data_IF_499548682325
#
_entry.id   IF_499548682325
#
_cell.length_a   1.000
_cell.length_b   1.000
_cell.length_c   1.000
_cell.angle_alpha   90.00
_cell.angle_beta   90.00
_cell.angle_gamma   90.00
#
_symmetry.space_group_name_H-M   'P 1'
#
loop_
_entity.id
_entity.type
_entity.pdbx_description
1 polymer ?
#
# COMPACT_ATOMS: atom_id res chain seq x y z
N UNK A 1 4.55 22.75 26.67
CA UNK A 1 3.30 22.61 25.38
C UNK A 1 4.26 21.58 24.91
N UNK A 2 3.34 20.74 24.21
CA UNK A 2 4.09 19.26 23.58
C UNK A 2 4.52 20.09 22.16
N UNK A 3 5.51 20.08 21.49
CA UNK A 3 6.28 20.15 20.86
C UNK A 3 6.08 19.45 19.95
N UNK A 4 4.97 19.40 19.19
CA UNK A 4 5.00 18.18 17.86
C UNK A 4 5.59 18.26 16.94
N UNK A 5 5.43 17.90 15.65
CA UNK A 5 6.28 18.08 14.12
C UNK A 5 5.01 17.52 13.31
N UNK A 6 4.61 18.64 12.55
CA UNK A 6 4.07 18.70 11.35
C UNK A 6 4.92 17.66 10.20
N UNK A 7 4.37 16.63 9.49
CA UNK A 7 5.23 15.99 8.63
C UNK A 7 3.73 15.73 7.34
N UNK A 8 4.32 16.09 5.71
CA UNK A 8 3.27 15.85 4.79
C UNK A 8 3.98 14.52 3.92
N UNK A 9 3.06 13.38 3.91
CA UNK A 9 3.28 11.97 3.32
C UNK A 9 2.61 11.99 1.67
N UNK A 10 2.92 11.41 0.87
CA UNK A 10 2.70 10.95 -0.34
C UNK A 10 2.79 9.83 -0.80
N UNK A 11 1.66 9.07 -1.11
CA UNK A 11 1.54 7.91 -2.16
C UNK A 11 0.93 8.23 -3.57
N UNK A 12 1.86 6.62 -4.50
CA UNK A 12 1.49 7.17 -6.08
C UNK A 12 2.23 5.31 -6.37
N UNK A 13 1.54 4.83 -6.54
CA UNK A 13 1.97 3.79 -7.90
C UNK A 13 2.07 4.53 -9.19
N UNK A 14 3.26 4.60 -9.65
CA UNK A 14 3.79 5.07 -10.62
C UNK A 14 3.64 4.49 -12.01
N UNK A 15 3.00 2.86 -11.76
CA UNK A 15 3.12 2.56 -13.33
C UNK A 15 4.01 1.99 -13.98
N UNK A 16 3.98 0.97 -14.10
CA UNK A 16 5.17 0.00 -15.21
C UNK A 16 4.56 -0.22 -16.08
N UNK A 17 5.77 0.10 -17.32
CA UNK A 17 5.07 -0.14 -18.30
C UNK A 17 4.82 -1.44 -18.84
N UNK A 18 5.89 -2.75 -18.33
CA UNK A 18 5.83 -4.35 -18.24
C UNK A 18 5.01 -5.17 -18.43
N UNK A 19 3.81 -4.41 -17.44
CA UNK A 19 2.39 -5.31 -17.57
C UNK A 19 1.45 -4.71 -17.76
N UNK A 20 1.63 -4.05 -18.84
CA UNK A 20 0.50 -3.59 -20.16
C UNK A 20 0.52 -4.25 -21.63
N UNK A 21 -0.31 -5.04 -21.96
CA UNK A 21 0.02 -5.07 -23.61
C UNK A 21 -0.26 -4.40 -24.24
N UNK A 22 0.58 -4.50 -25.50
CA UNK A 22 0.84 -3.32 -27.10
C UNK A 22 -0.29 -2.64 -26.91
N UNK A 23 -1.55 -2.84 -27.05
CA UNK A 23 -2.40 -2.60 -26.86
C UNK A 23 -2.91 -1.46 -26.10
N UNK A 24 -2.89 -1.72 -25.05
CA UNK A 24 -2.77 -0.46 -23.53
C UNK A 24 -1.77 0.25 -23.73
N UNK A 25 -0.86 -0.19 -23.89
CA UNK A 25 0.52 0.28 -24.21
C UNK A 25 0.21 1.65 -24.89
N UNK A 26 0.03 0.89 -26.51
CA UNK A 26 -0.24 2.05 -27.24
C UNK A 26 -1.45 3.20 -26.94
N UNK A 27 -2.70 2.88 -26.61
CA UNK A 27 -4.01 3.76 -25.79
C UNK A 27 -3.32 4.49 -24.90
N UNK A 28 -2.04 3.79 -23.90
CA UNK A 28 -1.64 5.09 -22.52
C UNK A 28 -0.77 6.58 -23.17
N UNK A 29 0.26 5.61 -24.09
CA UNK A 29 1.49 6.00 -24.70
C UNK A 29 1.52 7.15 -25.84
N UNK A 30 -0.33 6.93 -26.36
CA UNK A 30 -0.58 7.80 -27.06
C UNK A 30 -0.66 9.50 -27.19
N UNK A 31 -0.62 10.26 -25.60
CA UNK A 31 -0.34 10.98 -25.08
C UNK A 31 0.80 11.76 -24.87
N UNK A 32 1.84 10.64 -24.71
CA UNK A 32 3.46 11.27 -24.45
C UNK A 32 3.98 11.79 -25.76
N UNK A 33 3.26 10.39 -27.29
CA UNK A 33 3.52 10.76 -28.55
C UNK A 33 3.38 12.77 -28.52
N UNK A 34 2.07 12.66 -28.36
CA UNK A 34 1.08 13.94 -28.72
C UNK A 34 1.88 15.48 -28.38
N UNK A 35 2.06 15.44 -27.03
CA UNK A 35 2.47 16.79 -26.05
C UNK A 35 3.62 17.02 -26.00
N UNK A 36 5.13 15.59 -26.33
CA UNK A 36 6.32 16.27 -26.00
C UNK A 36 6.78 16.35 -24.59
N UNK A 37 6.01 15.96 -23.67
CA UNK A 37 6.50 15.97 -22.33
C UNK A 37 6.80 14.88 -21.86
N UNK A 38 7.55 13.79 -21.46
CA UNK A 38 8.15 12.53 -21.19
C UNK A 38 7.08 12.33 -19.79
N UNK A 39 6.33 11.97 -19.26
CA UNK A 39 5.56 11.26 -18.52
C UNK A 39 6.45 11.23 -17.44
N UNK A 40 7.78 10.77 -17.09
CA UNK A 40 9.18 11.02 -16.53
C UNK A 40 8.89 12.57 -15.78
N UNK A 41 8.80 13.49 -16.54
CA UNK A 41 8.70 14.71 -16.19
C UNK A 41 7.61 14.80 -15.77
N UNK A 42 6.80 14.89 -15.75
CA UNK A 42 5.18 15.23 -14.90
C UNK A 42 5.41 14.16 -13.72
N UNK A 43 5.74 13.21 -13.97
CA UNK A 43 6.24 12.68 -12.08
C UNK A 43 7.26 12.94 -11.52
N UNK A 44 8.16 13.73 -11.95
CA UNK A 44 8.96 14.72 -11.12
C UNK A 44 8.26 15.82 -10.85
N UNK A 45 7.63 15.92 -11.31
CA UNK A 45 7.15 17.47 -10.89
C UNK A 45 5.78 17.19 -10.45
N UNK A 46 5.14 16.18 -10.06
CA UNK A 46 4.31 16.26 -8.99
C UNK A 46 5.01 15.93 -7.73
N UNK A 47 6.11 14.55 -7.85
CA UNK A 47 6.99 14.52 -7.10
C UNK A 47 7.65 15.07 -5.81
N UNK A 48 8.25 16.20 -6.60
CA UNK A 48 9.33 16.61 -6.06
C UNK A 48 8.90 18.82 -6.28
N UNK A 49 8.27 19.09 -6.55
CA UNK A 49 7.87 20.48 -6.29
C UNK A 49 6.37 20.76 -5.33
N UNK A 50 5.99 19.69 -4.62
CA UNK A 50 5.27 19.56 -3.93
C UNK A 50 6.23 19.61 -2.11
N UNK A 51 5.64 20.25 -1.62
CA UNK A 51 6.45 20.07 -0.35
C UNK A 51 6.16 18.75 0.94
N UNK A 52 7.18 17.45 0.53
CA UNK A 52 6.83 16.20 0.95
C UNK A 52 8.35 16.20 2.05
N UNK A 53 7.97 15.22 2.94
CA UNK A 53 8.55 15.30 3.77
C UNK A 53 9.11 13.57 3.48
N UNK A 54 8.34 11.99 3.02
CA UNK A 54 8.42 11.41 3.17
C UNK A 54 7.29 11.04 1.30
N UNK A 55 7.53 10.00 0.93
CA UNK A 55 6.59 9.95 -0.18
C UNK A 55 7.38 8.22 -0.23
N UNK A 56 6.32 7.72 -0.36
CA UNK A 56 6.28 6.21 -1.00
C UNK A 56 5.28 5.71 -2.09
N UNK A 57 6.54 5.21 -3.51
CA UNK A 57 6.20 4.56 -4.27
C UNK A 57 5.84 3.05 -4.72
N UNK A 58 5.06 2.33 -5.71
CA UNK A 58 4.84 1.24 -5.90
C UNK A 58 5.42 1.16 -7.36
N UNK A 59 5.52 -0.20 -7.78
CA UNK A 59 5.89 -0.29 -9.08
C UNK A 59 7.04 0.70 -9.70
N UNK A 60 7.95 0.59 -8.68
CA UNK A 60 9.68 1.30 -9.15
C UNK A 60 10.60 0.10 -9.64
N UNK A 61 10.65 0.76 -11.50
CA UNK A 61 11.74 -0.28 -11.80
C UNK A 61 12.68 0.12 -11.80
N UNK A 62 13.93 -0.56 -12.09
CA UNK A 62 15.62 -0.32 -12.32
C UNK A 62 15.92 1.22 -12.73
N UNK A 63 15.52 1.59 -14.04
CA UNK A 63 15.80 2.75 -14.14
C UNK A 63 14.90 3.92 -14.16
N UNK A 64 14.03 4.12 -13.32
CA UNK A 64 13.13 4.94 -12.55
C UNK A 64 14.02 4.68 -11.20
N UNK A 65 14.49 4.07 -10.80
CA UNK A 65 15.21 3.95 -9.33
C UNK A 65 16.39 4.95 -9.66
N UNK A 66 17.17 4.90 -10.31
CA UNK A 66 18.36 5.81 -11.01
C UNK A 66 18.06 7.05 -11.43
N UNK A 67 17.20 6.93 -12.02
CA UNK A 67 17.07 8.47 -12.17
C UNK A 67 16.38 9.22 -11.10
N UNK A 68 15.34 8.98 -9.99
CA UNK A 68 14.95 9.28 -8.88
C UNK A 68 16.00 9.32 -8.03
N UNK A 69 17.44 8.41 -7.98
CA UNK A 69 18.46 8.91 -7.13
C UNK A 69 18.59 10.33 -7.51
N UNK A 70 19.39 10.24 -8.54
CA UNK A 70 19.49 11.97 -9.12
C UNK A 70 18.88 13.18 -8.61
N UNK A 71 17.22 12.63 -8.71
CA UNK A 71 16.44 13.89 -8.58
C UNK A 71 16.73 13.83 -6.91
N UNK A 72 16.71 12.93 -5.97
CA UNK A 72 16.47 12.63 -4.64
C UNK A 72 17.66 13.62 -3.87
N UNK A 73 19.04 13.68 -5.02
CA UNK A 73 20.38 14.02 -4.58
C UNK A 73 19.98 15.89 -4.34
N UNK A 74 19.02 16.10 -5.75
CA UNK A 74 18.94 17.44 -6.11
C UNK A 74 18.19 18.24 -5.02
N UNK A 75 17.13 17.56 -4.36
CA UNK A 75 15.98 18.44 -3.24
C UNK A 75 16.35 17.49 -1.96
N UNK A 76 17.36 16.83 -1.58
CA UNK A 76 17.85 16.61 -0.24
C UNK A 76 16.82 15.87 0.72
N UNK A 77 16.57 14.80 -0.62
CA UNK A 77 15.96 13.88 -0.44
C UNK A 77 17.18 12.35 -0.27
N UNK A 78 16.86 11.45 0.71
CA UNK A 78 17.17 10.10 0.62
C UNK A 78 16.25 9.24 -0.17
N UNK A 79 16.32 8.03 -0.52
CA UNK A 79 15.61 6.91 -0.97
C UNK A 79 16.36 5.85 -0.67
N UNK A 80 15.52 5.32 -0.08
CA UNK A 80 15.72 3.72 0.32
C UNK A 80 15.00 2.77 -0.77
N UNK A 81 15.29 1.80 -0.70
CA UNK A 81 15.19 0.67 -2.09
C UNK A 81 16.14 -0.58 -0.96
N UNK A 82 15.33 -1.66 -1.02
CA UNK A 82 15.68 -2.76 -0.58
C UNK A 82 16.49 -3.32 -1.48
N UNK A 83 17.96 -3.62 -0.96
CA UNK A 83 19.22 -4.44 -1.88
C UNK A 83 18.62 -5.62 -2.10
N UNK A 84 17.76 -6.68 -1.62
CA UNK A 84 17.83 -7.68 -1.73
C UNK A 84 16.38 -7.73 -2.94
N UNK A 85 15.44 -7.05 -2.99
CA UNK A 85 14.51 -6.48 -4.21
C UNK A 85 15.30 -6.37 -5.77
N UNK A 86 16.73 -5.80 -5.57
CA UNK A 86 17.24 -4.82 -6.75
C UNK A 86 17.57 -6.19 -7.56
N UNK A 87 18.20 -7.39 -6.73
CA UNK A 87 18.84 -8.41 -7.54
C UNK A 87 17.79 -9.40 -8.22
N UNK A 88 16.53 -8.89 -7.58
CA UNK A 88 15.16 -10.40 -7.72
C UNK A 88 14.22 -10.23 -8.54
N UNK A 89 13.66 -8.83 -8.71
CA UNK A 89 12.87 -7.97 -8.80
C UNK A 89 12.15 -6.82 -9.82
N UNK A 90 11.36 -7.41 -11.09
CA UNK A 90 11.27 -6.61 -11.95
C UNK A 90 10.51 -5.10 -11.49
N UNK A 91 9.64 -4.93 -10.51
CA UNK A 91 9.00 -4.46 -9.72
C UNK A 91 9.35 -4.07 -7.76
N UNK A 92 9.65 -2.90 -7.84
CA UNK A 92 10.08 -2.41 -6.44
C UNK A 92 9.50 -1.17 -5.49
N UNK A 93 9.07 -1.36 -4.88
CA UNK A 93 8.55 -0.26 -3.93
C UNK A 93 9.92 0.45 -3.49
N UNK A 94 9.40 1.51 -3.66
CA UNK A 94 10.76 2.92 -2.44
C UNK A 94 9.85 3.81 -1.57
N UNK A 95 10.87 4.04 -0.77
CA UNK A 95 10.36 4.74 0.43
C UNK A 95 11.70 6.21 0.17
N UNK A 96 10.91 7.36 -0.21
CA UNK A 96 11.81 8.72 -0.01
C UNK A 96 11.67 9.71 0.68
N UNK A 97 12.48 10.12 1.64
CA UNK A 97 12.26 10.38 2.80
C UNK A 97 13.30 12.19 3.18
N UNK A 98 13.27 12.72 3.68
CA UNK A 98 14.11 14.29 3.56
C UNK A 98 15.58 13.34 3.96
N UNK A 99 16.77 14.58 3.77
CA UNK A 99 17.92 14.27 4.23
C UNK A 99 18.43 14.01 5.76
N UNK A 100 17.51 15.32 6.48
CA UNK A 100 17.73 15.07 7.84
C UNK A 100 17.14 14.09 8.39
N UNK A 101 16.35 13.25 7.84
CA UNK A 101 15.48 12.14 8.75
C UNK A 101 16.87 10.97 8.23
N UNK A 102 16.74 10.29 9.63
CA UNK A 102 17.58 9.08 10.11
C UNK A 102 17.18 7.65 9.60
N UNK A 103 17.78 6.85 8.50
CA UNK A 103 17.33 5.37 9.10
C UNK A 103 17.64 4.87 10.02
N UNK A 104 16.90 4.57 11.03
CA UNK A 104 17.12 3.84 12.36
C UNK A 104 17.16 1.90 11.40
N UNK A 105 16.30 1.35 11.12
CA UNK A 105 16.03 0.02 10.80
C UNK A 105 15.08 -0.26 9.19
N UNK A 106 14.90 -1.24 8.91
CA UNK A 106 14.77 -1.85 7.77
C UNK A 106 14.25 -3.47 8.07
N UNK A 107 13.19 -3.34 7.38
CA UNK A 107 12.50 -4.87 7.10
C UNK A 107 11.80 -4.88 6.03
N UNK A 108 11.91 -5.77 4.82
CA UNK A 108 11.33 -6.17 4.12
C UNK A 108 10.34 -7.57 4.44
N UNK A 109 8.87 -7.38 4.02
CA UNK A 109 8.17 -8.78 3.91
C UNK A 109 8.74 -9.58 3.27
N UNK A 110 8.93 -10.78 3.70
CA UNK A 110 9.68 -12.13 3.31
C UNK A 110 8.09 -12.84 3.49
N UNK A 111 7.07 -13.08 2.03
CA UNK A 111 5.97 -13.32 1.89
C UNK A 111 5.90 -15.60 2.58
N UNK A 112 7.12 -16.08 2.00
CA UNK A 112 7.44 -17.19 2.37
C UNK A 112 7.69 -17.25 4.15
N UNK A 113 8.79 -16.85 4.06
CA UNK A 113 8.72 -16.80 5.85
C UNK A 113 7.71 -17.01 6.20
N UNK A 114 6.88 -15.41 6.50
CA UNK A 114 5.39 -15.22 7.08
C UNK A 114 4.65 -16.40 7.17
N UNK A 115 4.39 -16.81 5.78
CA UNK A 115 3.53 -18.00 5.47
C UNK A 115 3.62 -19.45 6.41
N UNK A 116 4.98 -19.78 6.38
CA UNK A 116 5.44 -20.89 7.03
C UNK A 116 5.52 -20.65 8.45
N UNK A 117 5.97 -19.53 8.91
CA UNK A 117 6.18 -18.85 10.71
C UNK A 117 4.56 -19.37 11.15
N UNK A 118 3.29 -18.24 10.39
CA UNK A 118 1.98 -18.42 10.60
C UNK A 118 0.97 -19.54 10.39
N UNK A 119 1.81 -20.50 9.82
CA UNK A 119 0.49 -21.26 8.93
C UNK A 119 1.17 -22.92 9.01
N UNK A 120 2.46 -22.84 9.25
CA UNK A 120 3.16 -24.30 9.20
C UNK A 120 1.95 -25.04 9.47
N UNK A 121 1.42 -25.03 11.07
CA UNK A 121 0.97 -26.06 11.75
C UNK A 121 -0.36 -26.40 11.16
N UNK A 122 -0.82 -26.01 9.99
CA UNK A 122 -2.20 -26.10 9.30
C UNK A 122 -1.81 -26.57 7.85
N UNK A 123 -0.64 -27.28 7.32
CA UNK A 123 -0.25 -28.22 6.72
C UNK A 123 0.49 -29.05 7.10
N UNK A 124 0.84 -29.97 8.04
CA UNK A 124 0.99 -30.68 9.04
C UNK A 124 0.09 -31.61 9.86
N UNK A 125 -0.76 -30.83 10.31
CA UNK A 125 -2.26 -31.37 11.33
C UNK A 125 -2.89 -31.89 10.46
N UNK A 126 -3.68 -31.22 9.15
CA UNK A 126 -4.76 -32.01 8.52
C UNK A 126 -4.58 -33.00 7.62
N UNK A 127 -3.41 -32.75 6.78
CA UNK A 127 -2.86 -34.06 5.66
C UNK A 127 -4.26 -33.94 4.72
N UNK A 128 -4.55 -32.50 4.53
CA UNK A 128 -5.19 -32.42 3.44
C UNK A 128 -4.71 -31.60 2.50
N UNK A 129 -4.76 -32.11 1.05
CA UNK A 129 -4.36 -31.51 -0.04
C UNK A 129 -5.26 -30.02 -0.43
N UNK A 130 -5.66 -29.79 -0.02
CA UNK A 130 -6.57 -28.84 -0.52
C UNK A 130 -6.38 -27.07 0.36
N UNK A 131 -5.63 -28.05 1.66
CA UNK A 131 -5.38 -26.85 2.47
C UNK A 131 -3.99 -26.66 1.98
N UNK A 132 -3.15 -27.45 1.58
CA UNK A 132 -2.03 -27.28 1.07
C UNK A 132 -1.74 -26.49 -0.01
N UNK A 133 -2.77 -26.69 -1.05
CA UNK A 133 -2.80 -26.25 -2.45
C UNK A 133 -3.50 -24.80 -2.22
N UNK A 134 -4.17 -24.34 -0.67
CA UNK A 134 -3.97 -22.44 -0.82
C UNK A 134 -3.00 -21.96 0.08
N UNK A 135 -2.16 -23.16 0.87
CA UNK A 135 -0.87 -22.34 1.42
C UNK A 135 0.34 -22.02 0.87
N UNK A 136 -0.07 -23.34 -0.63
CA UNK A 136 0.85 -23.12 -1.90
C UNK A 136 -0.01 -21.80 -2.54
N UNK A 137 -1.36 -21.19 -3.01
CA UNK A 137 -1.37 -20.36 -3.62
C UNK A 137 -0.98 -18.81 -2.89
N UNK A 138 -1.30 -18.75 -1.67
CA UNK A 138 -0.44 -17.47 -0.68
C UNK A 138 0.80 -17.64 -1.09
N UNK A 139 1.84 -18.46 -1.08
CA UNK A 139 3.34 -18.96 -1.50
C UNK A 139 3.42 -18.05 -3.08
N UNK A 140 2.69 -18.62 -3.63
CA UNK A 140 2.85 -18.22 -5.31
C UNK A 140 2.08 -17.23 -5.92
N UNK A 141 1.27 -15.86 -4.86
CA UNK A 141 0.85 -14.72 -5.31
C UNK A 141 2.21 -13.55 -4.39
N UNK A 142 2.46 -12.78 -5.30
CA UNK A 142 3.58 -11.92 -4.87
C UNK A 142 2.70 -10.72 -4.55
N UNK A 143 3.46 -10.29 -3.06
CA UNK A 143 2.70 -9.23 -2.43
C UNK A 143 4.23 -8.60 -2.01
N UNK A 144 4.58 -7.55 -1.49
CA UNK A 144 5.43 -6.80 -1.34
C UNK A 144 5.06 -5.62 -0.40
N UNK A 145 5.82 -5.53 0.54
CA UNK A 145 5.80 -4.71 1.61
C UNK A 145 7.41 -4.30 2.07
N UNK A 146 7.79 -2.81 2.22
CA UNK A 146 9.08 -2.43 2.50
C UNK A 146 8.57 -1.47 3.88
N UNK A 147 9.33 -1.91 5.14
CA UNK A 147 8.93 -1.19 6.42
C UNK A 147 9.78 -0.51 6.60
N UNK A 148 9.79 0.63 7.49
CA UNK A 148 11.17 1.47 7.48
C UNK A 148 11.11 1.78 8.80
N UNK A 149 12.37 2.44 9.90
CA UNK A 149 12.14 3.17 10.88
C UNK A 149 12.61 4.02 11.09
N UNK A 150 12.13 5.57 10.73
CA UNK A 150 13.07 6.78 10.79
C UNK A 150 12.47 7.70 11.94
N UNK A 151 13.61 8.24 12.36
CA UNK A 151 13.52 9.37 13.14
C UNK A 151 14.16 10.56 12.18
N UNK A 152 12.96 11.35 12.62
CA UNK A 152 12.28 12.62 11.74
C UNK A 152 13.46 13.87 11.77
N UNK A 153 14.07 14.11 13.04
CA UNK A 153 15.05 15.14 13.02
C UNK A 153 15.59 15.04 14.56
N UNK A 154 16.98 15.83 15.10
CA UNK A 154 17.83 15.71 16.01
C UNK A 154 17.15 15.69 17.52
N UNK A 155 15.59 15.43 17.70
CA UNK A 155 14.26 15.47 18.71
C UNK A 155 14.43 13.86 19.08
N UNK A 156 14.51 13.29 18.22
CA UNK A 156 14.38 11.35 18.50
C UNK A 156 12.86 11.28 17.91
N UNK A 157 11.99 12.06 17.08
CA UNK A 157 10.57 11.42 17.49
C UNK A 157 10.56 10.68 16.17
N UNK A 158 10.25 9.28 16.65
CA UNK A 158 9.93 7.88 15.73
C UNK A 158 8.75 7.77 14.82
N UNK A 159 9.07 7.52 13.71
CA UNK A 159 7.98 7.07 12.72
C UNK A 159 8.25 5.63 12.07
N UNK A 160 7.72 4.94 11.76
CA UNK A 160 7.18 3.29 11.58
C UNK A 160 6.94 3.67 9.93
N UNK A 161 6.91 3.36 9.40
CA UNK A 161 6.53 3.15 7.86
C UNK A 161 6.47 1.45 7.12
N UNK A 162 5.33 1.61 6.92
CA UNK A 162 5.07 0.12 5.93
C UNK A 162 4.09 0.29 4.21
N UNK A 163 5.32 0.59 3.51
CA UNK A 163 4.84 0.45 2.12
C UNK A 163 4.53 -0.44 1.34
N UNK A 164 3.39 -0.97 0.69
CA UNK A 164 2.75 -2.33 0.70
C UNK A 164 2.43 -1.79 -1.12
N UNK A 165 2.38 -3.02 -2.01
CA UNK A 165 2.08 -3.15 -3.04
C UNK A 165 1.06 -4.84 -2.88
N UNK A 166 -0.04 -4.83 -2.66
CA UNK A 166 -0.76 -6.17 -2.25
C UNK A 166 -1.10 -6.89 -3.82
N UNK A 167 -1.11 -7.97 -3.75
CA UNK A 167 -1.58 -9.05 -5.39
C UNK A 167 -2.69 -8.91 -5.41
N UNK A 168 -2.59 -8.25 -6.83
CA UNK A 168 -3.52 -7.60 -7.71
C UNK A 168 -4.87 -8.30 -8.52
N UNK A 169 -5.10 -9.27 -7.97
CA UNK A 169 -6.21 -10.24 -9.23
C UNK A 169 -6.88 -10.37 -8.50
N UNK A 170 -8.30 -9.81 -8.69
CA UNK A 170 -9.71 -9.25 -8.06
C UNK A 170 -10.24 -11.02 -7.66
N UNK A 171 -9.93 -11.93 -8.28
CA UNK A 171 -10.96 -13.35 -7.93
C UNK A 171 -9.86 -13.64 -6.65
N UNK A 172 -9.39 -13.12 -6.32
CA UNK A 172 -8.76 -14.23 -5.09
C UNK A 172 -8.92 -12.72 -3.82
N UNK A 173 -9.84 -12.02 -3.57
CA UNK A 173 -9.83 -11.66 -2.30
C UNK A 173 -9.13 -12.16 -0.46
N UNK A 174 -9.19 -13.33 -0.90
CA UNK A 174 -8.70 -14.23 0.20
C UNK A 174 -7.48 -14.20 0.44
N UNK A 175 -6.50 -14.27 -0.41
CA UNK A 175 -5.27 -14.30 -0.94
C UNK A 175 -4.73 -12.42 -0.31
N UNK A 176 -5.49 -11.49 -0.84
CA UNK A 176 -5.07 -10.74 -0.45
C UNK A 176 -5.47 -10.01 0.73
N UNK A 177 -6.66 -10.90 1.70
CA UNK A 177 -6.92 -10.72 2.91
C UNK A 177 -5.58 -10.85 3.70
N UNK A 178 -4.66 -12.17 3.47
CA UNK A 178 -4.20 -12.88 3.74
C UNK A 178 -2.59 -12.08 4.46
N UNK A 179 -2.28 -12.03 3.30
CA UNK A 179 -1.31 -11.09 2.79
C UNK A 179 -0.87 -9.80 3.59
N UNK A 180 -2.13 -9.08 4.05
CA UNK A 180 -2.44 -7.53 4.61
C UNK A 180 -2.32 -8.04 5.76
N UNK A 181 -2.67 -9.36 6.24
CA UNK A 181 -2.86 -9.98 8.10
C UNK A 181 -1.39 -10.47 8.21
N UNK A 182 -0.58 -10.93 7.33
CA UNK A 182 0.60 -10.89 7.28
C UNK A 182 1.55 -10.15 7.55
N UNK A 183 1.48 -9.01 6.55
CA UNK A 183 2.23 -7.59 6.83
C UNK A 183 2.37 -7.04 7.90
N UNK A 184 0.71 -6.20 8.27
CA UNK A 184 0.69 -6.06 9.35
C UNK A 184 1.00 -6.46 10.64
N UNK A 185 0.87 -8.12 10.66
CA UNK A 185 1.51 -9.11 11.95
C UNK A 185 3.33 -8.51 11.89
N UNK A 186 3.67 -8.24 10.76
CA UNK A 186 4.79 -8.44 10.48
C UNK A 186 5.66 -6.93 10.95
N UNK A 187 4.96 -6.11 10.57
CA UNK A 187 5.27 -4.77 10.74
C UNK A 187 5.12 -4.48 12.29
N UNK A 188 3.80 -4.95 12.98
CA UNK A 188 3.88 -4.45 14.25
C UNK A 188 5.16 -5.49 15.46
N UNK A 189 5.54 -6.56 14.91
CA UNK A 189 6.47 -6.83 15.10
C UNK A 189 7.96 -6.55 15.55
N UNK A 190 8.11 -5.65 13.94
CA UNK A 190 9.29 -5.22 13.47
C UNK A 190 9.93 -4.21 14.57
N UNK A 191 8.63 -3.28 14.67
CA UNK A 191 8.39 -2.10 15.54
C UNK A 191 8.89 -2.73 17.05
N UNK A 192 8.05 -3.90 17.24
CA UNK A 192 8.19 -4.18 18.94
C UNK A 192 9.34 -4.76 19.34
N UNK A 193 10.10 -5.29 18.44
CA UNK A 193 11.34 -6.04 18.69
C UNK A 193 12.53 -5.01 18.99
N UNK A 194 12.21 -3.90 18.19
CA UNK A 194 13.32 -2.50 18.34
C UNK A 194 13.39 -2.05 19.90
N UNK A 195 11.44 -1.47 20.13
CA UNK A 195 11.63 -0.64 20.85
C UNK A 195 10.27 -1.37 21.64
N UNK A 196 10.42 -2.28 22.32
CA UNK A 196 9.61 -2.96 23.42
C UNK A 196 8.92 -1.98 24.79
N UNK A 197 10.28 -1.03 25.04
CA UNK A 197 9.68 0.14 26.18
C UNK A 197 9.52 1.37 25.39
N UNK A 198 8.98 1.20 24.20
CA UNK A 198 8.21 2.40 23.44
C UNK A 198 7.18 2.35 23.22
N UNK A 199 6.24 2.90 24.43
CA UNK A 199 4.77 2.56 24.45
C UNK A 199 3.96 2.49 22.94
N UNK A 200 4.48 3.52 22.28
CA UNK A 200 3.44 4.14 21.07
C UNK A 200 4.83 5.02 19.98
N UNK A 201 4.79 4.14 19.36
CA UNK A 201 5.98 4.78 18.25
C UNK A 201 4.60 4.98 16.77
N UNK A 202 4.66 5.90 16.34
CA UNK A 202 3.58 6.28 15.30
C UNK A 202 3.80 5.53 14.06
N UNK A 203 2.56 5.07 13.94
CA UNK A 203 2.68 3.86 12.05
C UNK A 203 1.79 4.53 11.02
N UNK A 204 2.78 4.39 10.12
CA UNK A 204 1.84 4.78 8.88
C UNK A 204 2.37 3.45 8.02
N UNK A 205 0.74 3.00 7.57
CA UNK A 205 0.46 1.74 6.65
C UNK A 205 0.22 2.32 4.88
N UNK A 206 0.80 2.22 4.02
CA UNK A 206 0.60 3.25 3.16
C UNK A 206 1.04 2.49 1.58
N UNK A 207 -0.17 2.62 0.31
CA UNK A 207 0.39 2.01 -0.49
C UNK A 207 -1.29 1.69 -1.45
N UNK A 208 -0.46 0.71 -2.55
CA UNK A 208 -1.70 0.16 -2.85
C UNK A 208 -1.98 -1.56 -2.57
N UNK A 209 -3.15 -1.54 -2.36
CA UNK A 209 -4.22 -2.53 -1.53
C UNK A 209 -4.83 -3.40 -2.50
N UNK A 210 -4.86 -3.12 -3.89
CA UNK A 210 -5.61 -3.65 -4.80
C UNK A 210 -6.63 -4.13 -4.59
N UNK A 211 -7.62 -3.62 -3.85
CA UNK A 211 -8.67 -3.47 -2.35
C UNK A 211 -9.68 -2.27 -2.37
N UNK A 212 -10.92 -2.46 -3.12
CA UNK A 212 -11.88 -1.35 -2.44
C UNK A 212 -12.43 -1.28 -0.94
N UNK A 213 -12.65 -0.22 -0.66
CA UNK A 213 -13.23 -0.21 0.93
C UNK A 213 -14.49 -0.85 0.93
N UNK A 214 -15.13 -0.97 -0.18
CA UNK A 214 -16.22 -1.82 -0.07
C UNK A 214 -16.65 -2.64 -1.04
N UNK A 215 -17.35 -4.31 -0.96
CA UNK A 215 -17.58 -5.61 -1.84
C UNK A 215 -18.69 -4.94 -3.01
N UNK A 216 -18.23 -4.65 -4.27
CA UNK A 216 -19.16 -4.63 -5.43
C UNK A 216 -20.04 -5.87 -5.92
N UNK A 217 -21.25 -5.30 -5.17
CA UNK A 217 -22.26 -6.65 -5.58
C UNK A 217 -22.67 -6.27 -7.02
N UNK A 218 -22.72 -7.37 -7.79
CA UNK A 218 -23.42 -7.10 -9.35
C UNK A 218 -24.84 -7.38 -8.73
N UNK A 219 -25.32 -6.01 -9.32
CA UNK A 219 -27.65 -6.02 -9.10
C UNK A 219 -27.65 -5.54 -7.53
N UNK A 220 -27.19 -4.81 -6.09
CA UNK A 220 -27.50 -5.06 -5.10
C UNK A 220 -28.09 -3.63 -4.94
N UNK A 221 -29.51 -3.48 -4.84
CA UNK A 221 -29.95 -1.77 -4.68
C UNK A 221 -29.76 -1.76 -3.13
N UNK A 222 -29.59 -3.06 -2.50
CA UNK A 222 -29.27 -2.32 -0.64
C UNK A 222 -28.49 -1.53 -0.87
N UNK A 223 -28.67 -0.47 0.50
CA UNK A 223 -27.89 0.54 0.68
C UNK A 223 -26.70 -0.54 1.64
N UNK A 224 -26.96 -1.35 2.27
CA UNK A 224 -25.89 -2.23 2.80
C UNK A 224 -24.83 -2.42 2.37
N UNK A 225 -23.51 -1.64 2.37
CA UNK A 225 -22.16 -1.56 1.68
C UNK A 225 -21.45 -2.45 2.90
N UNK A 226 -21.53 -3.61 2.52
CA UNK A 226 -19.88 -4.36 3.33
C UNK A 226 -18.44 -4.34 2.82
N UNK A 227 -17.72 -3.99 3.89
CA UNK A 227 -16.77 -3.85 3.64
C UNK A 227 -15.99 -4.69 3.03
N UNK A 228 -14.79 -4.37 2.10
CA UNK A 228 -13.93 -5.75 1.89
C UNK A 228 -12.99 -6.35 3.00
N UNK A 229 -12.33 -7.59 3.10
CA UNK A 229 -11.75 -7.87 3.78
C UNK A 229 -10.75 -7.30 4.34
N UNK A 230 -9.78 -6.78 2.98
CA UNK A 230 -8.44 -5.91 3.66
C UNK A 230 -9.03 -4.57 4.53
N UNK A 231 -9.88 -4.01 3.94
CA UNK A 231 -10.41 -2.74 4.69
C UNK A 231 -10.72 -2.92 5.79
N UNK A 232 -11.62 -4.02 6.12
CA UNK A 232 -12.39 -4.23 7.20
C UNK A 232 -10.76 -4.64 8.00
N UNK A 233 -10.47 -5.38 8.13
CA UNK A 233 -9.44 -5.77 8.73
C UNK A 233 -8.32 -4.59 9.17
N UNK A 234 -7.90 -4.15 7.93
CA UNK A 234 -7.05 -2.85 8.57
C UNK A 234 -7.63 -1.73 9.71
N UNK A 235 -9.09 -1.40 9.52
CA UNK A 235 -9.92 -0.50 9.85
C UNK A 235 -10.58 -0.81 11.23
N UNK A 236 -11.21 -2.22 10.91
CA UNK A 236 -11.75 -2.79 12.42
C UNK A 236 -11.00 -3.64 13.55
N UNK A 237 -9.25 -4.25 12.60
CA UNK A 237 -8.48 -4.57 13.68
C UNK A 237 -8.91 -6.51 13.55
N UNK A 238 -10.09 -6.77 12.89
CA UNK A 238 -11.02 -8.53 13.13
C UNK A 238 -11.52 -8.45 11.78
N UNK A 239 -11.55 -9.74 11.26
CA UNK A 239 -12.48 -10.41 10.87
C UNK A 239 -12.77 -11.87 10.40
N UNK A 240 -14.20 -12.40 10.85
CA UNK A 240 -14.49 -13.26 11.34
C UNK A 240 -14.78 -14.01 10.17
N UNK A 241 -14.74 -15.56 10.57
CA UNK A 241 -14.89 -16.46 9.54
C UNK A 241 -16.46 -16.66 8.52
N UNK A 242 -17.76 -15.96 9.18
CA UNK A 242 -18.35 -15.43 8.05
C UNK A 242 -18.07 -14.22 7.32
N UNK A 243 -17.18 -13.88 7.40
CA UNK A 243 -17.31 -12.83 6.13
C UNK A 243 -16.85 -12.84 5.29
N UNK A 244 -17.37 -12.88 3.88
CA UNK A 244 -17.58 -13.05 2.56
C UNK A 244 -15.95 -13.48 1.83
N UNK A 245 -15.10 -12.71 2.14
CA UNK A 245 -13.90 -13.00 1.67
C UNK A 245 -12.93 -13.91 2.28
N UNK A 246 -13.40 -13.83 3.70
CA UNK A 246 -13.22 -15.17 4.59
C UNK A 246 -12.73 -16.70 3.47
N UNK A 247 -11.62 -17.38 3.51
CA UNK A 247 -11.51 -18.98 2.83
C UNK A 247 -12.84 -19.71 3.12
N UNK A 248 -13.18 -19.60 4.71
CA UNK A 248 -14.01 -20.24 4.74
C UNK A 248 -15.26 -19.87 4.41
N UNK A 249 -15.86 -19.22 4.19
CA UNK A 249 -17.31 -18.85 3.31
C UNK A 249 -16.66 -19.07 1.46
N UNK A 250 -15.63 -18.54 1.24
CA UNK A 250 -15.52 -18.00 -0.16
C UNK A 250 -15.42 -19.01 -1.04
N UNK A 251 -14.13 -20.07 -0.41
CA UNK A 251 -14.52 -21.25 -1.24
C UNK A 251 -14.99 -22.18 -0.99
N UNK A 252 -15.73 -22.45 -0.13
CA UNK A 252 -16.90 -23.16 0.02
C UNK A 252 -16.89 -24.03 0.41
N UNK A 253 -15.93 -24.78 1.21
CA UNK A 253 -15.30 -25.78 1.81
C UNK A 253 -14.93 -25.85 2.93
N UNK A 254 -15.56 -27.24 3.53
CA UNK A 254 -15.77 -27.15 5.30
C UNK A 254 -14.00 -27.30 5.69
N UNK A 255 -13.42 -27.67 4.53
CA UNK A 255 -11.66 -27.55 5.21
C UNK A 255 -11.21 -26.62 5.66
N UNK A 256 -11.55 -25.24 4.97
CA UNK A 256 -11.34 -24.00 5.54
C UNK A 256 -11.84 -23.48 6.70
N UNK A 257 -12.81 -23.91 7.00
CA UNK A 257 -13.37 -23.75 8.88
C UNK A 257 -12.09 -23.74 9.64
N UNK A 258 -11.31 -24.45 9.65
CA UNK A 258 -10.11 -24.38 10.21
C UNK A 258 -9.49 -23.30 10.57
N UNK A 259 -9.10 -22.30 9.55
CA UNK A 259 -8.83 -21.28 9.46
C UNK A 259 -8.80 -19.97 10.35
N UNK A 260 -8.26 -19.55 11.59
CA UNK A 260 -8.70 -18.62 12.46
C UNK A 260 -9.26 -17.80 11.57
N UNK A 261 -9.70 -17.04 13.20
CA UNK A 261 -10.43 -15.56 12.53
C UNK A 261 -9.23 -14.67 12.60
N UNK A 262 -8.89 -13.77 11.95
CA UNK A 262 -8.17 -12.72 11.83
C UNK A 262 -8.17 -11.53 12.56
N UNK A 263 -6.93 -11.30 13.55
CA UNK A 263 -6.93 -9.99 14.53
C UNK A 263 -6.11 -9.01 14.60
N UNK A 264 -5.87 -7.99 14.36
CA UNK A 264 -4.68 -7.07 14.11
C UNK A 264 -4.83 -5.79 15.36
N UNK A 265 -3.78 -5.78 15.90
CA UNK A 265 -4.39 -3.59 15.74
C UNK A 265 -4.79 -2.73 14.79
N UNK A 266 -5.79 -2.40 14.90
CA UNK A 266 -6.46 -1.22 14.00
C UNK A 266 -5.76 -0.35 13.55
N UNK A 267 -5.46 0.15 12.37
CA UNK A 267 -5.36 1.26 11.55
C UNK A 267 -6.60 2.73 11.65
N UNK A 268 -6.20 3.59 11.23
CA UNK A 268 -7.91 4.32 10.74
C UNK A 268 -7.02 4.92 9.17
N UNK A 269 -8.04 5.57 8.28
CA UNK A 269 -7.74 6.19 7.33
C UNK A 269 -7.60 7.52 7.50
N UNK A 270 -6.47 8.13 6.77
CA UNK A 270 -6.61 9.54 6.69
C UNK A 270 -7.84 10.13 6.19
N UNK A 271 -7.78 9.63 4.75
CA UNK A 271 -9.19 10.18 4.02
C UNK A 271 -10.50 9.96 4.57
N UNK A 272 -10.46 8.52 5.08
CA UNK A 272 -12.00 8.41 5.91
C UNK A 272 -11.78 9.34 7.05
N UNK A 273 -11.23 9.71 7.99
CA UNK A 273 -10.86 10.44 9.41
C UNK A 273 -11.36 12.01 8.54
N UNK A 274 -10.50 12.60 7.60
CA UNK A 274 -10.85 14.14 7.32
C UNK A 274 -11.55 14.29 6.74
N UNK A 275 -11.99 13.28 5.73
CA UNK A 275 -13.08 13.99 4.04
C UNK A 275 -14.12 12.94 4.75
N UNK A 276 -14.51 12.40 5.53
CA UNK A 276 -15.37 11.48 6.13
C UNK A 276 -15.87 10.95 5.48
N UNK A 277 -15.05 10.58 4.01
CA UNK A 277 -15.14 9.54 2.84
C UNK A 277 -13.53 9.09 2.35
N UNK A 278 -13.63 8.04 1.79
CA UNK A 278 -12.54 7.52 0.67
C UNK A 278 -12.67 8.07 -0.39
N UNK A 279 -11.66 8.37 -1.36
CA UNK A 279 -11.75 8.49 -2.78
C UNK A 279 -12.82 8.35 -3.78
N UNK A 280 -13.64 9.05 -4.79
CA UNK A 280 -14.36 8.27 -5.34
C UNK A 280 -13.63 7.00 -6.27
N UNK A 281 -12.15 7.23 -6.76
CA UNK A 281 -11.02 6.67 -7.40
C UNK A 281 -9.85 6.99 -6.64
N UNK A 282 -8.64 5.95 -7.40
CA UNK A 282 -7.41 6.12 -6.89
C UNK A 282 -6.60 5.22 -8.32
N UNK A 283 -7.41 4.52 -8.63
CA UNK A 283 -6.88 3.83 -9.94
C UNK A 283 -8.16 3.90 -10.86
N UNK A 284 -7.84 4.93 -12.07
CA UNK A 284 -8.83 4.87 -13.73
C UNK A 284 -8.07 4.95 -14.86
N UNK A 285 -8.64 3.09 -14.93
CA UNK A 285 -8.68 2.79 -16.32
C UNK A 285 -10.21 2.79 -17.50
N UNK A 286 -9.60 2.00 -18.53
CA UNK A 286 -10.51 1.88 -19.34
C UNK A 286 -11.52 1.20 -18.74
N UNK A 287 -11.19 0.07 -17.95
CA UNK A 287 -11.72 -1.08 -17.70
C UNK A 287 -12.41 -1.34 -15.56
N UNK A 288 -11.50 -0.23 -15.18
CA UNK A 288 -11.34 -0.49 -14.07
C UNK A 288 -11.67 1.20 -13.48
N UNK A 289 -12.34 1.77 -12.39
CA UNK A 289 -12.44 2.29 -11.45
C UNK A 289 -12.43 1.96 -10.24
N UNK A 290 -11.84 2.37 -8.83
CA UNK A 290 -12.30 2.24 -7.79
C UNK A 290 -10.67 3.01 -6.91
N UNK A 291 -11.29 3.25 -5.56
CA UNK A 291 -10.16 3.38 -4.75
C UNK A 291 -9.46 2.41 -4.34
N UNK A 292 -7.88 2.02 -4.17
CA UNK A 292 -7.36 0.62 -4.08
C UNK A 292 -5.99 1.05 -3.33
N UNK A 293 -6.10 2.58 -3.37
CA UNK A 293 -4.53 3.22 -2.52
C UNK A 293 -5.07 3.81 -1.32
N UNK A 294 -4.10 3.38 -0.08
CA UNK A 294 -4.74 4.01 0.52
C UNK A 294 -3.25 4.78 1.68
N UNK A 295 -3.27 5.74 2.50
CA UNK A 295 -2.58 6.17 3.21
C UNK A 295 -3.47 6.24 5.11
N UNK A 296 -3.51 4.52 5.69
CA UNK A 296 -3.29 4.11 6.79
C UNK A 296 -2.45 4.55 8.39
N UNK A 297 -3.01 5.26 9.21
CA UNK A 297 -1.99 5.82 10.14
C UNK A 297 -2.82 5.36 11.80
N UNK A 298 -1.76 5.26 12.75
CA UNK A 298 -1.85 5.00 13.97
C UNK A 298 -0.88 5.80 15.17
N UNK A 299 -1.65 6.38 16.17
CA UNK A 299 -0.94 7.20 16.87
C UNK A 299 -0.08 8.47 16.75
N UNK A 300 -0.91 8.97 15.13
CA UNK A 300 -0.84 10.11 14.67
C UNK A 300 -1.77 11.03 14.60
N UNK A 301 -2.06 12.68 14.46
CA UNK A 301 -3.35 13.68 14.67
C UNK A 301 -2.84 13.65 12.58
N UNK A 302 -4.29 13.38 11.95
CA UNK A 302 -4.35 13.81 10.76
C UNK A 302 -4.75 15.23 10.30
N UNK A 303 -3.99 16.06 9.97
CA UNK A 303 -4.75 17.33 9.46
C UNK A 303 -4.63 17.66 8.31
N UNK A 304 -4.60 16.96 7.64
CA UNK A 304 -5.53 16.89 5.72
C UNK A 304 -4.93 16.14 5.20
N UNK A 305 -6.01 15.01 3.81
CA UNK A 305 -6.09 14.40 3.06
C UNK A 305 -6.18 15.10 1.61
N UNK A 306 -5.59 15.05 0.96
CA UNK A 306 -5.77 15.37 -0.26
C UNK A 306 -5.20 14.64 -1.77
N UNK A 307 -5.97 14.69 -3.07
CA UNK A 307 -5.69 14.04 -4.07
C UNK A 307 -5.23 14.93 -5.35
N UNK A 308 -3.93 14.32 -5.91
CA UNK A 308 -3.37 15.51 -6.83
C UNK A 308 -3.72 14.25 -8.17
N UNK A 309 -4.97 14.99 -8.95
CA UNK A 309 -5.45 15.98 -8.95
C UNK A 309 -6.47 16.36 -7.90
N UNK A 310 -6.87 17.52 -7.57
CA UNK A 310 -7.99 17.93 -6.53
C UNK A 310 -9.37 17.47 -6.48
N UNK A 311 -9.65 17.89 -7.24
CA UNK A 311 -11.08 17.23 -8.55
C UNK A 311 -11.55 16.29 -9.16
N UNK A 312 -11.64 15.13 -8.28
CA UNK A 312 -11.44 13.64 -9.22
C UNK A 312 -12.69 13.44 -10.51
N UNK A 313 -13.92 14.04 -10.15
CA UNK A 313 -14.93 14.14 -10.86
C UNK A 313 -14.62 14.34 -12.53
N UNK A 314 -13.87 15.26 -12.77
CA UNK A 314 -13.41 16.12 -14.08
C UNK A 314 -12.44 14.90 -14.88
N UNK A 315 -11.90 13.87 -13.91
CA UNK A 315 -10.92 13.17 -15.15
C UNK A 315 -11.60 11.85 -15.63
N UNK A 316 -11.60 11.81 -16.57
CA UNK A 316 -12.46 11.01 -17.66
C UNK A 316 -11.30 9.49 -17.38
N UNK A 317 -10.32 9.76 -17.92
CA UNK A 317 -9.35 7.99 -17.58
C UNK A 317 -7.82 8.82 -17.25
N UNK A 318 -7.00 7.64 -16.68
CA UNK A 318 -5.36 7.94 -16.52
C UNK A 318 -4.93 6.71 -17.29
N UNK A 319 -3.66 6.82 -17.39
CA UNK A 319 -2.76 8.01 -17.15
C UNK A 319 -3.60 9.21 -18.39
N UNK A 320 -2.98 10.36 -18.56
CA UNK A 320 -3.25 11.47 -19.75
C UNK A 320 -2.29 12.74 -19.48
N UNK A 321 -2.49 13.96 -20.19
CA UNK A 321 -1.11 14.70 -20.71
C UNK A 321 -0.61 15.51 -19.21
N UNK A 322 -1.62 15.41 -18.45
CA UNK A 322 -1.48 16.18 -16.94
C UNK A 322 -0.76 14.96 -15.98
N UNK A 323 -1.60 13.63 -16.06
CA UNK A 323 -1.47 13.14 -14.41
C UNK A 323 -0.72 11.96 -15.23
N UNK A 324 0.70 11.17 -15.01
CA UNK A 324 1.46 10.90 -15.47
C UNK A 324 0.85 8.86 -15.24
N UNK A 325 0.31 8.89 -14.44
CA UNK A 325 0.37 7.35 -14.12
C UNK A 325 -1.35 7.20 -13.64
N UNK A 326 -2.02 5.82 -13.97
CA UNK A 326 -2.97 5.32 -14.09
C UNK A 326 -3.58 5.60 -12.29
N UNK A 327 -2.49 5.84 -11.77
CA UNK A 327 -3.29 6.28 -9.90
C UNK A 327 -2.78 7.41 -10.06
N UNK A 328 -3.62 7.58 -8.98
CA UNK A 328 -3.45 9.42 -8.31
C UNK A 328 -2.81 9.37 -7.32
N UNK A 329 -2.28 10.56 -7.36
CA UNK A 329 -1.16 10.67 -6.25
C UNK A 329 -2.21 11.08 -4.96
N UNK A 330 -1.79 10.27 -3.68
CA UNK A 330 -2.35 10.68 -2.67
C UNK A 330 -1.52 11.70 -1.44
N UNK A 331 -1.65 12.69 -0.67
CA UNK A 331 -1.26 13.39 -0.29
C UNK A 331 -2.08 13.23 1.74
N UNK A 332 -0.92 13.36 2.43
CA UNK A 332 -1.92 13.36 3.89
C UNK A 332 -0.80 14.32 4.69
N UNK A 333 -0.84 15.38 5.52
CA UNK A 333 -0.12 15.71 6.65
C UNK A 333 -1.08 15.23 8.14
N UNK A 334 0.42 15.04 8.88
CA UNK A 334 -0.12 14.38 10.09
C UNK A 334 0.45 15.69 11.31
N UNK A 335 0.42 16.05 12.37
CA UNK A 335 0.73 16.24 13.84
C UNK A 335 1.87 14.63 13.93
N UNK A 336 3.02 15.00 14.31
CA UNK A 336 3.33 13.74 15.15
C UNK A 336 3.70 14.34 16.82
N UNK A 337 2.99 13.82 17.58
CA UNK A 337 3.00 14.16 18.94
C UNK A 337 4.44 13.85 19.38
#
# INVERSE_FOLDING_TARGET
MYEGKKIRIGTLNIFNNIYYSIKEKLLNFGSEYIHNIPRKNLLFMHLFTNSFDIICLQEVDLFMINELKKKCLKYDFNIHISSENIKTSKNNNCIIYKKNYKLLDEKIFDLNSSVSKYFMNYSSESRCEIQDAFIRELKNRQSIANMVLLELSDRKTLLGICNCHIYWNPLYPDIKLYHTYLIIKEFYQFIQKKFNDFPFIPLILIGDFNSTPFIKKENDNSHLRNFSGVYELITMGRISKTHIEHPAQLRKDKVFCILPELTVEPFKSSFKEINGNEPIFTNKTSSFSGCIDFIFYKELIPLSAKTIPSNLNDIKMLPNEHFPSDHVLLVSEFFVV
#
